data_IF_491297018694
#
_entry.id   IF_491297018694
#
_cell.length_a   1.000
_cell.length_b   1.000
_cell.length_c   1.000
_cell.angle_alpha   90.00
_cell.angle_beta   90.00
_cell.angle_gamma   90.00
#
_symmetry.space_group_name_H-M   'P 1'
#
loop_
_entity.id
_entity.type
_entity.pdbx_description
1 polymer ?
#
# COMPACT_ATOMS: atom_id res chain seq x y z
N UNK A 1 -38.40 -3.96 -15.56
CA UNK A 1 -36.69 -4.15 -15.78
C UNK A 1 -35.77 -3.31 -15.50
N UNK A 2 -35.41 -3.55 -14.09
CA UNK A 2 -34.29 -2.65 -13.36
C UNK A 2 -33.02 -3.32 -13.87
N UNK A 3 -32.46 -2.70 -13.79
CA UNK A 3 -30.71 -2.92 -13.93
C UNK A 3 -29.96 -3.10 -12.58
N UNK A 4 -29.46 -4.23 -12.05
CA UNK A 4 -29.08 -4.51 -11.22
C UNK A 4 -27.21 -4.02 -11.76
N UNK A 5 -26.35 -2.96 -10.62
CA UNK A 5 -25.09 -2.66 -10.91
C UNK A 5 -24.26 -3.81 -10.66
N UNK A 6 -23.26 -4.23 -11.54
CA UNK A 6 -22.45 -5.00 -11.74
C UNK A 6 -21.39 -5.53 -10.68
N UNK A 7 -21.47 -6.11 -9.71
CA UNK A 7 -20.47 -6.31 -8.69
C UNK A 7 -19.65 -7.47 -9.70
N UNK A 8 -18.72 -7.32 -9.59
CA UNK A 8 -17.68 -8.20 -10.28
C UNK A 8 -17.37 -9.50 -9.25
N UNK A 9 -17.54 -10.61 -9.75
CA UNK A 9 -17.95 -12.00 -8.97
C UNK A 9 -16.11 -11.72 -8.71
N UNK A 10 -16.15 -12.06 -6.97
CA UNK A 10 -15.02 -11.83 -5.98
C UNK A 10 -14.08 -12.89 -6.38
N UNK A 11 -14.29 -14.12 -7.41
CA UNK A 11 -13.50 -15.17 -8.46
C UNK A 11 -12.82 -14.73 -9.21
N UNK A 12 -13.39 -13.51 -9.92
CA UNK A 12 -12.63 -12.48 -10.69
C UNK A 12 -11.25 -11.93 -10.02
N UNK A 13 -11.50 -11.46 -9.15
CA UNK A 13 -10.53 -10.28 -8.33
C UNK A 13 -9.33 -11.07 -8.07
N UNK A 14 -9.94 -12.66 -7.48
CA UNK A 14 -8.65 -13.39 -6.91
C UNK A 14 -7.92 -13.58 -8.05
N UNK A 15 -8.41 -14.37 -9.18
CA UNK A 15 -7.90 -14.69 -10.26
C UNK A 15 -7.08 -13.74 -11.05
N UNK A 16 -7.50 -12.56 -10.79
CA UNK A 16 -6.41 -11.17 -11.22
C UNK A 16 -5.43 -10.88 -10.36
N UNK A 17 -5.35 -11.24 -8.99
CA UNK A 17 -4.33 -11.12 -8.15
C UNK A 17 -3.20 -12.24 -8.25
N UNK A 18 -4.01 -13.60 -8.54
CA UNK A 18 -2.59 -14.47 -8.58
C UNK A 18 -2.01 -14.72 -9.85
N UNK A 19 -2.59 -13.98 -11.17
CA UNK A 19 -1.96 -13.68 -12.12
C UNK A 19 -0.79 -12.45 -12.14
N UNK A 20 -1.77 -11.47 -11.31
CA UNK A 20 -0.30 -10.25 -11.15
C UNK A 20 0.94 -10.51 -10.21
N UNK A 21 0.61 -11.60 -8.73
CA UNK A 21 1.47 -12.09 -7.67
C UNK A 21 3.08 -11.91 -8.54
N UNK A 22 3.18 -13.36 -9.58
CA UNK A 22 4.89 -13.83 -9.83
C UNK A 22 4.86 -12.21 -10.54
N UNK A 23 4.41 -11.24 -11.39
CA UNK A 23 5.11 -10.09 -11.96
C UNK A 23 5.29 -9.04 -11.15
N UNK A 24 4.59 -8.82 -9.62
CA UNK A 24 5.06 -7.65 -8.59
C UNK A 24 6.61 -7.36 -8.69
N UNK A 25 7.42 -8.22 -8.91
CA UNK A 25 8.72 -8.05 -8.57
C UNK A 25 9.16 -7.05 -9.48
N UNK A 26 8.76 -7.25 -11.08
CA UNK A 26 9.27 -6.84 -11.81
C UNK A 26 8.50 -5.25 -12.17
N UNK A 27 7.06 -5.56 -11.99
CA UNK A 27 6.35 -4.43 -12.51
C UNK A 27 6.70 -3.36 -11.70
N UNK A 28 6.40 -3.41 -9.93
CA UNK A 28 7.51 -2.34 -8.97
C UNK A 28 8.12 -1.27 -9.67
N UNK A 29 9.81 -2.37 -9.84
CA UNK A 29 10.88 -1.34 -9.89
C UNK A 29 10.78 -1.01 -11.25
N UNK A 30 9.85 -1.90 -12.58
CA UNK A 30 10.00 -1.44 -13.47
C UNK A 30 9.08 -0.21 -14.07
N UNK A 31 8.18 -0.06 -13.09
CA UNK A 31 7.29 1.37 -12.92
C UNK A 31 8.11 2.31 -12.86
N UNK A 32 8.72 2.39 -11.47
CA UNK A 32 9.66 3.70 -10.80
C UNK A 32 10.38 3.65 -12.17
N UNK A 33 11.17 3.11 -12.51
CA UNK A 33 12.28 3.23 -13.62
C UNK A 33 11.44 4.19 -14.79
N UNK A 34 10.51 3.44 -15.50
CA UNK A 34 10.14 4.55 -15.65
C UNK A 34 9.58 5.95 -15.86
N UNK A 35 8.88 5.75 -14.83
CA UNK A 35 8.32 6.97 -14.22
C UNK A 35 9.47 8.14 -14.33
N UNK A 36 10.56 7.80 -13.31
CA UNK A 36 11.60 8.32 -13.76
C UNK A 36 12.27 9.12 -14.85
N UNK A 37 12.34 7.92 -15.79
CA UNK A 37 13.01 8.22 -17.02
C UNK A 37 12.27 9.19 -17.83
N UNK A 38 10.91 9.11 -17.73
CA UNK A 38 9.88 9.96 -18.77
C UNK A 38 9.93 11.05 -17.81
N UNK A 39 9.80 11.28 -16.54
CA UNK A 39 10.12 12.86 -15.63
C UNK A 39 11.37 13.49 -16.38
N UNK A 40 12.13 13.10 -15.87
CA UNK A 40 13.32 13.39 -16.59
C UNK A 40 13.80 13.70 -17.97
N UNK A 41 13.32 12.65 -18.35
CA UNK A 41 13.29 13.34 -20.34
C UNK A 41 12.29 14.22 -20.09
N UNK A 42 10.98 14.13 -19.79
CA UNK A 42 10.07 15.57 -20.67
C UNK A 42 10.68 16.62 -19.20
N UNK A 43 11.24 17.00 -18.79
CA UNK A 43 11.34 18.19 -17.42
C UNK A 43 12.75 18.78 -18.51
N UNK A 44 14.10 17.82 -19.02
CA UNK A 44 14.90 18.17 -19.41
C UNK A 44 14.48 19.00 -21.03
N UNK A 45 13.67 18.33 -21.51
CA UNK A 45 13.05 19.18 -23.21
C UNK A 45 12.70 20.43 -22.27
N UNK A 46 11.63 20.74 -21.60
CA UNK A 46 10.77 21.45 -21.20
C UNK A 46 11.68 22.75 -20.49
N UNK A 47 13.10 22.18 -19.80
CA UNK A 47 13.90 23.29 -19.56
C UNK A 47 15.03 23.82 -20.32
N UNK A 48 15.41 22.89 -21.85
CA UNK A 48 15.59 22.61 -22.60
C UNK A 48 14.79 24.25 -23.81
N UNK A 49 13.74 23.90 -24.01
CA UNK A 49 13.13 24.79 -24.69
C UNK A 49 12.85 26.29 -23.91
N UNK A 50 12.83 26.09 -22.50
CA UNK A 50 12.85 27.83 -21.93
C UNK A 50 14.01 27.86 -21.83
N UNK A 51 15.20 27.47 -21.94
CA UNK A 51 16.67 28.07 -21.88
C UNK A 51 16.61 28.74 -23.62
N UNK A 52 16.42 27.87 -24.57
CA UNK A 52 16.47 28.04 -25.85
C UNK A 52 15.47 30.12 -26.26
N UNK A 53 14.30 29.87 -25.64
CA UNK A 53 13.36 30.80 -25.42
C UNK A 53 14.09 32.01 -25.21
N UNK A 54 14.38 32.02 -23.73
CA UNK A 54 14.97 33.24 -23.05
C UNK A 54 16.39 33.74 -23.92
N UNK A 55 17.06 32.78 -24.73
CA UNK A 55 18.29 33.06 -25.20
C UNK A 55 19.59 33.14 -24.08
N UNK A 56 19.41 32.04 -23.18
CA UNK A 56 20.52 31.62 -22.64
C UNK A 56 21.45 30.69 -22.81
N UNK A 57 22.82 31.54 -22.98
CA UNK A 57 23.79 29.95 -23.34
C UNK A 57 24.22 29.46 -22.63
N UNK A 58 23.43 28.23 -22.20
CA UNK A 58 23.69 27.32 -21.42
C UNK A 58 24.38 26.01 -22.95
N UNK A 59 25.35 25.11 -22.71
CA UNK A 59 25.43 23.86 -23.23
C UNK A 59 23.78 22.80 -22.93
N UNK A 60 24.01 21.83 -24.57
CA UNK A 60 22.60 21.24 -24.42
C UNK A 60 23.22 19.98 -23.24
N UNK A 61 23.96 19.69 -22.81
CA UNK A 61 24.38 18.63 -21.59
C UNK A 61 23.86 18.96 -20.54
N UNK A 62 23.93 20.69 -20.10
CA UNK A 62 23.31 20.78 -18.74
C UNK A 62 22.24 20.55 -18.01
N UNK A 63 21.37 21.19 -18.60
CA UNK A 63 19.64 21.07 -18.35
C UNK A 63 19.61 19.46 -18.53
N UNK A 64 20.16 18.65 -19.29
CA UNK A 64 19.90 17.07 -18.96
C UNK A 64 20.97 16.88 -17.71
N UNK A 65 21.90 17.25 -17.35
CA UNK A 65 22.74 16.76 -16.21
C UNK A 65 21.34 17.11 -14.84
N UNK A 66 21.07 18.32 -14.85
CA UNK A 66 20.91 18.80 -14.05
C UNK A 66 18.99 18.05 -13.63
N UNK A 67 18.43 17.48 -14.62
CA UNK A 67 17.37 16.74 -14.64
C UNK A 67 17.57 15.38 -13.83
N UNK A 68 18.78 14.91 -14.82
CA UNK A 68 18.85 13.50 -14.66
C UNK A 68 19.30 13.36 -13.30
N UNK A 69 20.29 14.11 -12.65
CA UNK A 69 20.84 13.84 -11.59
C UNK A 69 19.91 13.91 -10.36
N UNK A 70 18.90 14.63 -10.28
CA UNK A 70 17.81 14.92 -9.40
C UNK A 70 17.12 13.50 -9.43
N UNK A 71 16.16 12.73 -10.85
CA UNK A 71 15.59 12.33 -10.50
C UNK A 71 15.94 10.61 -10.39
N UNK A 72 17.57 10.42 -10.42
CA UNK A 72 18.16 9.66 -10.42
C UNK A 72 18.02 9.12 -8.43
N UNK A 73 18.86 10.45 -8.20
CA UNK A 73 18.88 10.49 -6.30
C UNK A 73 17.37 10.30 -6.06
N UNK A 74 15.83 10.53 -6.83
CA UNK A 74 14.77 10.37 -6.31
C UNK A 74 14.33 8.77 -6.37
N UNK A 75 14.44 8.24 -7.03
CA UNK A 75 14.46 6.54 -7.45
C UNK A 75 15.14 5.95 -6.62
N UNK A 76 16.48 6.39 -6.27
CA UNK A 76 17.25 6.00 -5.53
C UNK A 76 16.97 5.84 -3.45
N UNK A 77 16.30 6.41 -3.95
CA UNK A 77 15.84 6.59 -2.52
C UNK A 77 14.27 6.29 -2.12
N UNK A 78 13.62 5.97 -3.36
CA UNK A 78 11.92 5.23 -3.29
C UNK A 78 12.29 3.91 -2.32
N UNK A 79 13.60 3.23 -2.19
CA UNK A 79 13.28 2.09 -1.49
C UNK A 79 13.46 2.21 0.21
N UNK A 80 14.06 3.62 0.54
CA UNK A 80 13.83 3.92 1.66
C UNK A 80 12.31 4.56 2.11
N UNK A 81 12.15 5.01 1.31
CA UNK A 81 10.37 5.60 1.44
C UNK A 81 9.59 4.17 1.53
N UNK A 82 9.60 3.38 0.73
CA UNK A 82 9.11 2.35 0.31
C UNK A 82 8.93 1.31 2.35
N UNK A 83 10.38 1.67 2.82
CA UNK A 83 10.36 1.19 3.56
C UNK A 83 10.36 1.24 5.19
N UNK A 84 10.44 3.01 5.05
CA UNK A 84 9.86 4.20 5.97
C UNK A 84 8.15 3.66 5.81
N UNK A 85 7.10 4.11 4.96
CA UNK A 85 6.11 3.74 4.82
C UNK A 85 5.10 2.37 5.58
N UNK A 86 6.50 1.06 5.13
CA UNK A 86 6.15 -0.03 5.96
C UNK A 86 6.37 -0.29 7.54
N UNK A 87 7.19 0.52 8.10
CA UNK A 87 6.94 0.75 9.36
C UNK A 87 6.48 1.32 10.09
N UNK A 88 5.73 3.18 9.16
CA UNK A 88 5.00 4.08 9.77
C UNK A 88 3.35 4.01 8.66
N UNK A 89 2.94 2.74 8.30
CA UNK A 89 1.59 3.15 7.47
C UNK A 89 1.15 4.60 7.85
N UNK A 90 0.07 4.62 6.70
CA UNK A 90 -0.75 5.77 7.26
C UNK A 90 -2.11 5.28 7.21
N UNK A 91 -2.60 5.16 8.39
CA UNK A 91 -3.74 5.06 9.22
C UNK A 91 -4.15 6.82 9.53
N UNK A 92 -5.70 6.31 9.09
CA UNK A 92 -6.06 8.16 9.26
C UNK A 92 -6.43 8.31 10.35
N UNK A 93 -6.79 7.33 11.13
CA UNK A 93 -6.78 7.28 12.77
C UNK A 93 -5.79 7.95 13.59
N UNK A 94 -4.21 7.33 13.27
CA UNK A 94 -3.26 7.47 14.08
C UNK A 94 -2.08 8.77 12.79
N UNK A 95 -2.80 8.85 11.76
CA UNK A 95 -2.38 10.31 11.26
C UNK A 95 -1.79 11.58 11.94
N UNK A 96 -2.40 12.18 12.67
CA UNK A 96 -1.85 13.29 13.95
C UNK A 96 -0.63 12.71 14.49
N UNK A 97 -0.80 11.59 15.06
CA UNK A 97 0.71 11.29 15.98
C UNK A 97 1.69 10.56 15.29
N UNK A 98 1.65 10.21 13.30
CA UNK A 98 2.45 9.78 12.89
C UNK A 98 3.40 11.39 11.99
N UNK A 99 2.14 12.64 11.43
CA UNK A 99 3.23 13.98 10.94
C UNK A 99 3.71 14.20 11.50
N UNK A 100 4.42 14.29 12.76
CA UNK A 100 5.99 14.29 13.05
C UNK A 100 7.40 13.46 12.48
N UNK A 101 6.71 12.56 12.41
CA UNK A 101 7.52 11.10 11.70
C UNK A 101 7.82 11.61 10.13
N UNK A 102 6.73 11.75 9.66
CA UNK A 102 6.88 12.36 8.23
C UNK A 102 7.13 13.77 7.65
N UNK A 103 7.80 14.66 8.52
CA UNK A 103 7.88 16.01 8.88
C UNK A 103 9.49 15.69 8.45
N UNK A 104 10.02 14.47 10.12
CA UNK A 104 11.40 14.81 9.82
C UNK A 104 11.97 13.73 8.89
N UNK A 105 10.94 12.76 7.99
CA UNK A 105 11.60 11.75 6.83
C UNK A 105 11.45 12.69 5.79
N UNK A 106 10.41 13.66 5.61
CA UNK A 106 10.81 14.49 4.57
C UNK A 106 12.08 15.67 4.68
N UNK A 107 12.36 16.31 5.71
CA UNK A 107 13.60 16.62 5.70
C UNK A 107 14.73 16.07 5.52
N UNK A 108 15.12 14.78 6.55
CA UNK A 108 16.39 13.66 5.66
C UNK A 108 15.90 13.54 4.38
N UNK A 109 15.18 13.28 3.84
CA UNK A 109 14.49 12.87 2.26
C UNK A 109 15.19 14.33 1.24
N UNK A 110 15.29 15.59 2.06
CA UNK A 110 15.65 17.00 0.99
C UNK A 110 16.85 16.62 1.04
N UNK A 111 17.21 16.23 2.50
CA UNK A 111 18.75 17.04 2.69
C UNK A 111 19.83 15.59 2.14
N UNK A 112 19.10 14.11 1.99
CA UNK A 112 19.90 12.94 1.09
C UNK A 112 19.80 13.50 -0.39
N UNK A 113 18.98 14.01 -1.19
CA UNK A 113 18.72 14.16 -2.35
C UNK A 113 19.33 15.34 -2.76
N UNK A 114 19.29 16.44 -1.56
CA UNK A 114 20.05 17.83 -2.43
C UNK A 114 21.66 17.11 -2.11
N UNK A 115 22.35 16.36 -1.36
CA UNK A 115 23.68 16.16 -1.29
C UNK A 115 23.81 14.84 -2.16
N UNK A 116 22.84 14.54 -2.42
CA UNK A 116 23.26 13.56 -3.44
C UNK A 116 23.08 13.82 -4.80
N UNK A 117 22.51 14.97 -5.57
CA UNK A 117 22.24 15.48 -6.31
C UNK A 117 23.54 16.77 -7.05
N UNK A 118 23.75 17.21 -5.74
CA UNK A 118 24.57 18.02 -5.90
C UNK A 118 26.21 17.33 -5.89
N UNK A 119 26.37 16.29 -5.42
CA UNK A 119 27.29 15.31 -5.72
C UNK A 119 27.74 14.87 -7.74
N UNK A 120 26.62 14.33 -7.44
CA UNK A 120 26.49 14.04 -8.95
C UNK A 120 26.71 15.23 -9.86
N UNK A 121 26.02 16.41 -9.57
CA UNK A 121 26.10 17.17 -10.50
C UNK A 121 28.46 17.86 -10.60
N UNK A 122 28.41 17.69 -9.53
CA UNK A 122 30.13 18.76 -9.59
C UNK A 122 30.93 17.08 -9.82
N UNK A 123 30.18 16.05 -10.07
CA UNK A 123 31.41 14.86 -10.65
C UNK A 123 30.98 14.96 -12.22
N UNK A 124 30.06 14.99 -12.88
CA UNK A 124 29.29 15.41 -14.26
C UNK A 124 30.47 16.33 -14.97
N UNK A 125 30.44 18.03 -13.84
CA UNK A 125 30.70 18.91 -14.57
C UNK A 125 32.37 18.56 -14.49
N UNK A 126 32.98 18.06 -13.55
CA UNK A 126 34.14 18.07 -13.24
C UNK A 126 35.17 16.67 -13.92
N UNK A 127 34.06 15.89 -14.51
CA UNK A 127 34.49 15.08 -15.58
C UNK A 127 34.31 15.77 -17.04
N UNK A 128 34.10 17.17 -17.19
CA UNK A 128 33.57 17.58 -18.30
C UNK A 128 34.83 18.86 -18.29
N UNK A 129 35.63 18.90 -17.36
CA UNK A 129 36.43 20.35 -17.18
C UNK A 129 35.78 21.42 -16.54
N UNK A 130 34.80 21.40 -16.02
CA UNK A 130 34.13 22.75 -15.64
C UNK A 130 33.83 22.61 -13.70
N UNK A 131 33.25 23.54 -13.39
CA UNK A 131 32.70 23.66 -12.46
C UNK A 131 31.27 24.15 -11.93
N UNK A 132 30.33 23.20 -11.10
CA UNK A 132 29.35 23.51 -11.07
C UNK A 132 28.67 24.32 -9.82
N UNK A 133 28.59 25.48 -9.84
CA UNK A 133 28.45 26.36 -8.53
C UNK A 133 26.97 25.58 -8.24
N UNK A 134 26.54 25.72 -6.80
CA UNK A 134 25.37 25.42 -6.66
C UNK A 134 24.73 27.04 -6.29
N UNK A 135 25.52 27.96 -5.68
CA UNK A 135 24.76 29.01 -5.67
C UNK A 135 24.72 29.15 -4.14
N UNK A 136 23.83 30.43 -3.42
CA UNK A 136 23.67 30.50 -1.75
C UNK A 136 22.80 29.34 -1.52
N UNK A 137 23.58 28.85 -0.77
CA UNK A 137 23.41 27.38 -0.03
C UNK A 137 22.19 27.19 1.07
N UNK A 138 21.95 27.67 1.70
CA UNK A 138 20.73 28.39 2.32
C UNK A 138 19.71 28.45 1.91
N UNK A 139 19.80 29.32 0.59
CA UNK A 139 18.34 29.52 0.10
C UNK A 139 18.26 28.37 -1.37
N UNK A 140 18.83 27.83 -1.59
CA UNK A 140 18.46 26.96 -2.44
C UNK A 140 18.24 25.78 -2.05
N UNK A 141 19.13 25.68 -0.88
CA UNK A 141 18.34 24.51 -0.03
C UNK A 141 16.67 24.23 0.53
N UNK A 142 16.85 25.58 1.30
CA UNK A 142 15.19 25.99 1.16
C UNK A 142 14.30 25.70 0.37
N UNK A 143 14.77 26.22 -0.79
CA UNK A 143 13.99 25.82 -2.27
C UNK A 143 13.76 24.73 -2.97
N UNK A 144 14.76 24.15 -2.98
CA UNK A 144 14.82 22.72 -3.16
C UNK A 144 14.10 21.55 -2.29
N UNK A 145 13.66 22.41 -0.75
CA UNK A 145 12.91 21.28 0.01
C UNK A 145 11.81 21.69 0.07
N UNK A 146 10.94 23.00 -0.55
CA UNK A 146 10.12 23.17 -0.86
C UNK A 146 9.76 22.05 -2.32
N UNK A 147 10.27 21.92 -2.90
CA UNK A 147 9.75 20.98 -4.40
C UNK A 147 10.34 19.56 -3.80
N UNK A 148 11.20 19.16 -2.97
CA UNK A 148 11.25 17.74 -2.15
C UNK A 148 10.60 17.53 -1.57
N UNK A 149 9.53 18.07 -0.89
CA UNK A 149 8.40 18.00 -0.12
C UNK A 149 7.35 17.64 -0.87
N UNK A 150 6.83 18.07 -1.95
CA UNK A 150 6.19 17.66 -2.89
C UNK A 150 6.48 16.52 -3.69
N UNK A 151 7.64 16.02 -3.75
CA UNK A 151 7.81 15.16 -4.54
C UNK A 151 7.69 13.75 -3.59
N UNK A 152 8.58 13.70 -2.36
CA UNK A 152 8.19 12.67 -1.02
C UNK A 152 6.95 12.61 -1.14
N UNK A 153 5.84 13.64 -0.80
CA UNK A 153 4.83 13.64 -0.85
C UNK A 153 3.59 13.06 -1.79
N UNK A 154 4.30 13.32 -2.54
CA UNK A 154 3.67 12.11 -4.01
C UNK A 154 4.18 10.86 -4.34
N UNK A 155 5.35 10.45 -4.21
CA UNK A 155 5.77 9.15 -3.73
C UNK A 155 5.01 8.50 -2.43
N UNK A 156 5.04 8.93 -1.55
CA UNK A 156 4.38 8.34 -0.53
C UNK A 156 2.71 8.47 -0.81
N UNK A 157 2.08 8.90 -1.43
CA UNK A 157 0.60 8.70 -2.18
C UNK A 157 0.59 8.00 -2.82
N UNK A 158 1.62 7.70 -4.05
CA UNK A 158 1.72 6.49 -4.92
C UNK A 158 1.82 5.47 -4.40
N UNK A 159 2.82 5.27 -3.50
CA UNK A 159 2.96 4.18 -2.93
C UNK A 159 1.66 3.60 -1.90
N UNK A 160 0.90 4.49 -1.01
CA UNK A 160 -0.20 4.11 -0.31
C UNK A 160 -1.38 4.06 -1.01
N UNK A 161 -1.58 4.43 -2.33
CA UNK A 161 -2.74 4.50 -2.70
C UNK A 161 -2.37 3.31 -3.65
N UNK A 162 -1.07 2.71 -4.15
CA UNK A 162 -0.71 1.50 -4.43
C UNK A 162 -1.14 0.29 -3.67
N UNK A 163 -0.91 0.16 -2.81
CA UNK A 163 -1.26 -0.41 -1.19
C UNK A 163 -2.57 -0.41 -1.27
N UNK A 164 -3.64 0.48 -0.92
CA UNK A 164 -4.73 0.47 -0.84
C UNK A 164 -5.75 -0.07 -2.06
N UNK A 165 -5.39 0.05 -3.09
CA UNK A 165 -5.64 -0.28 -5.10
C UNK A 165 -5.42 -2.01 -4.42
N UNK A 166 -4.22 -2.19 -4.38
CA UNK A 166 -3.66 -3.66 -3.98
C UNK A 166 -4.44 -4.69 -2.81
N UNK A 167 -4.62 -3.91 -1.26
CA UNK A 167 -5.41 -4.08 -0.82
C UNK A 167 -7.24 -4.81 -0.93
N UNK A 168 -7.44 -3.38 -1.95
CA UNK A 168 -8.72 -3.76 -2.48
C UNK A 168 -8.82 -4.94 -3.55
N UNK A 169 -8.14 -5.21 -4.34
CA UNK A 169 -8.18 -6.46 -5.53
C UNK A 169 -7.49 -7.63 -4.88
N UNK A 170 -7.17 -7.41 -3.69
CA UNK A 170 -6.83 -8.89 -2.80
C UNK A 170 -7.99 -9.13 -1.76
N UNK A 171 -8.99 -8.44 -2.12
CA UNK A 171 -10.47 -8.55 -1.78
C UNK A 171 -10.56 -8.24 0.07
N UNK A 172 -9.04 -7.39 0.47
CA UNK A 172 -9.45 -7.62 2.26
C UNK A 172 -10.49 -5.93 2.29
N UNK A 173 -11.23 -5.44 1.37
CA UNK A 173 -11.83 -4.62 1.12
C UNK A 173 -13.32 -4.90 1.08
N UNK A 174 -13.61 -5.89 0.31
CA UNK A 174 -14.86 -6.86 0.23
C UNK A 174 -15.11 -7.71 1.51
N UNK A 175 -13.93 -8.30 2.40
CA UNK A 175 -14.09 -8.54 3.76
C UNK A 175 -14.71 -7.72 4.13
N UNK A 176 -15.02 -6.53 4.18
CA UNK A 176 -16.23 -5.32 5.17
C UNK A 176 -17.29 -4.91 4.62
N UNK A 177 -17.54 -5.45 3.34
CA UNK A 177 -18.71 -5.46 2.53
C UNK A 177 -19.29 -6.99 1.79
N UNK A 178 -20.00 -7.23 3.29
CA UNK A 178 -20.75 -8.18 3.29
C UNK A 178 -20.29 -9.87 2.61
N UNK A 179 -19.79 -10.93 3.79
CA UNK A 179 -19.57 -11.90 3.31
C UNK A 179 -20.60 -12.70 2.89
N UNK A 180 -20.06 -12.90 1.35
CA UNK A 180 -20.55 -14.40 0.79
C UNK A 180 -21.83 -15.23 0.60
N UNK A 181 -22.57 -14.64 -0.04
CA UNK A 181 -24.12 -15.37 -0.43
C UNK A 181 -23.52 -17.08 -1.53
N UNK A 182 -22.80 -17.43 -0.64
CA UNK A 182 -22.77 -18.53 -1.12
C UNK A 182 -23.36 -19.76 -0.23
N UNK A 183 -24.35 -20.85 -0.93
CA UNK A 183 -24.99 -22.24 -0.07
C UNK A 183 -24.34 -21.90 0.96
N UNK A 184 -25.35 -22.45 2.30
CA UNK A 184 -24.64 -23.32 3.21
C UNK A 184 -23.96 -24.69 2.94
N UNK A 185 -22.72 -24.77 3.44
CA UNK A 185 -21.53 -26.13 2.85
C UNK A 185 -22.71 -27.07 3.69
N UNK A 186 -23.08 -28.09 2.97
CA UNK A 186 -24.01 -29.30 3.36
C UNK A 186 -23.47 -29.71 4.47
N UNK A 187 -24.14 -30.48 5.29
CA UNK A 187 -23.65 -30.78 6.61
C UNK A 187 -23.05 -32.21 7.15
N UNK A 188 -22.01 -31.81 7.11
CA UNK A 188 -21.75 -33.03 7.98
C UNK A 188 -22.61 -33.28 9.30
N UNK A 189 -23.01 -34.42 9.86
CA UNK A 189 -23.81 -34.31 11.10
C UNK A 189 -22.91 -34.65 12.54
N UNK A 190 -22.05 -33.81 12.29
CA UNK A 190 -21.22 -33.02 13.86
C UNK A 190 -19.58 -33.16 13.19
N UNK A 191 -19.21 -31.74 12.51
CA UNK A 191 -18.17 -31.39 12.70
C UNK A 191 -17.19 -31.96 13.87
N UNK A 192 -15.58 -32.39 13.78
CA UNK A 192 -14.60 -32.30 14.73
C UNK A 192 -14.27 -31.04 14.97
N UNK A 193 -14.55 -30.17 13.24
CA UNK A 193 -13.74 -29.11 13.20
C UNK A 193 -14.76 -27.79 12.44
N UNK A 194 -14.89 -26.70 12.78
CA UNK A 194 -15.87 -25.97 12.21
C UNK A 194 -14.71 -24.66 11.31
N UNK A 195 -15.05 -24.81 10.12
CA UNK A 195 -14.53 -23.95 9.50
C UNK A 195 -14.91 -22.41 9.64
N UNK A 196 -14.05 -21.41 10.17
CA UNK A 196 -14.62 -20.42 10.45
C UNK A 196 -13.93 -19.37 9.23
N UNK A 197 -14.12 -18.55 8.81
CA UNK A 197 -13.32 -17.21 7.92
C UNK A 197 -13.25 -15.63 8.89
N UNK A 198 -12.28 -15.71 9.18
CA UNK A 198 -11.87 -14.20 10.04
C UNK A 198 -10.74 -13.46 9.14
N UNK A 199 -10.74 -12.39 9.17
CA UNK A 199 -9.80 -11.56 8.43
C UNK A 199 -8.89 -11.90 7.09
N UNK A 200 -9.98 -12.71 6.58
CA UNK A 200 -9.46 -13.52 5.32
C UNK A 200 -8.62 -14.60 4.95
N UNK A 201 -8.49 -15.27 6.49
CA UNK A 201 -7.99 -16.73 6.94
C UNK A 201 -9.05 -17.38 7.19
N UNK A 202 -8.68 -18.57 6.62
CA UNK A 202 -9.87 -19.69 7.64
C UNK A 202 -8.96 -20.48 8.68
N UNK A 203 -9.89 -20.70 9.34
CA UNK A 203 -9.79 -21.05 10.86
C UNK A 203 -9.81 -22.57 11.34
N UNK A 204 -9.50 -23.38 10.89
CA UNK A 204 -10.42 -25.03 11.84
C UNK A 204 -10.48 -24.77 13.00
N UNK A 205 -11.50 -24.62 13.54
CA UNK A 205 -11.98 -24.40 14.89
C UNK A 205 -12.47 -25.65 15.72
N UNK A 206 -11.59 -26.46 16.46
CA UNK A 206 -11.83 -28.01 17.20
C UNK A 206 -13.40 -27.01 17.69
N UNK A 207 -14.41 -28.08 17.46
CA UNK A 207 -15.33 -28.01 18.54
C UNK A 207 -15.20 -28.83 20.08
N UNK A 208 -13.96 -29.20 20.53
CA UNK A 208 -13.73 -29.65 21.31
C UNK A 208 -12.90 -28.24 22.22
N UNK A 209 -12.37 -27.37 21.51
CA UNK A 209 -12.15 -26.01 22.39
C UNK A 209 -13.35 -25.39 22.36
N UNK A 210 -14.79 -25.17 22.10
CA UNK A 210 -15.47 -24.08 22.05
C UNK A 210 -15.73 -24.22 23.50
N UNK A 211 -15.48 -23.12 24.13
CA UNK A 211 -16.22 -22.70 25.76
C UNK A 211 -17.61 -22.22 25.07
N UNK A 212 -18.00 -21.66 24.83
CA UNK A 212 -19.49 -21.00 24.57
C UNK A 212 -19.95 -20.72 23.09
N UNK A 213 -21.30 -20.48 22.56
CA UNK A 213 -21.27 -19.95 21.47
C UNK A 213 -22.61 -18.82 21.78
N UNK A 214 -22.48 -18.00 21.18
CA UNK A 214 -23.34 -16.61 21.08
C UNK A 214 -23.83 -15.83 19.95
N UNK A 215 -25.05 -15.99 19.81
CA UNK A 215 -26.03 -15.09 18.95
C UNK A 215 -25.39 -13.77 18.39
N UNK A 216 -25.17 -13.58 17.58
CA UNK A 216 -24.69 -12.14 16.58
C UNK A 216 -25.44 -11.66 15.47
N UNK A 217 -26.59 -11.61 15.19
CA UNK A 217 -26.92 -11.29 14.51
C UNK A 217 -27.01 -12.53 13.01
N UNK A 218 -26.38 -12.58 12.30
CA UNK A 218 -26.33 -13.70 11.15
C UNK A 218 -25.72 -14.48 11.37
N UNK A 219 -24.68 -14.56 12.46
CA UNK A 219 -23.66 -15.34 12.76
C UNK A 219 -23.86 -16.03 14.13
N UNK A 220 -22.62 -16.99 14.24
CA UNK A 220 -22.78 -17.72 16.22
C UNK A 220 -21.19 -17.07 15.89
N UNK A 221 -20.88 -16.56 17.25
CA UNK A 221 -19.56 -16.17 17.98
C UNK A 221 -19.33 -17.60 18.27
N UNK A 222 -18.56 -18.36 18.20
CA UNK A 222 -17.54 -19.53 18.90
C UNK A 222 -16.55 -18.93 19.83
N UNK A 223 -16.83 -18.63 21.02
CA UNK A 223 -15.60 -18.67 22.12
C UNK A 223 -14.74 -19.48 21.91
N UNK A 224 -13.41 -19.40 21.83
CA UNK A 224 -12.53 -20.72 22.73
C UNK A 224 -10.97 -19.63 22.64
N UNK A 225 -10.62 -20.03 24.15
CA UNK A 225 -9.45 -19.76 24.58
C UNK A 225 -9.16 -18.00 24.45
N UNK A 226 -10.02 -17.66 25.13
CA UNK A 226 -10.55 -16.21 25.05
C UNK A 226 -10.30 -15.63 23.39
N UNK A 227 -11.02 -16.06 22.70
CA UNK A 227 -11.15 -15.20 21.32
C UNK A 227 -12.33 -15.63 20.51
N UNK A 228 -12.97 -14.67 19.76
CA UNK A 228 -14.45 -15.14 19.24
C UNK A 228 -14.05 -15.18 17.82
N UNK A 229 -14.60 -16.02 17.23
CA UNK A 229 -14.61 -16.90 15.90
C UNK A 229 -16.15 -16.61 15.20
N UNK A 230 -16.61 -16.01 14.36
CA UNK A 230 -17.68 -15.59 13.66
C UNK A 230 -17.92 -16.61 12.91
N UNK A 231 -18.92 -17.64 12.88
CA UNK A 231 -19.51 -18.73 12.09
C UNK A 231 -20.73 -18.02 11.53
N UNK A 232 -21.08 -18.29 10.07
CA UNK A 232 -22.41 -17.80 9.63
C UNK A 232 -23.14 -18.65 9.78
N UNK A 233 -24.20 -19.27 10.64
CA UNK A 233 -25.10 -20.35 11.01
C UNK A 233 -26.17 -19.77 12.13
N UNK A 234 -26.89 -20.65 11.77
CA UNK A 234 -28.36 -19.96 12.98
C UNK A 234 -28.01 -20.58 14.62
N UNK A 235 -28.60 -20.24 15.48
CA UNK A 235 -27.99 -20.67 17.15
C UNK A 235 -28.24 -22.36 16.78
N UNK A 236 -29.86 -22.54 16.00
CA UNK A 236 -30.82 -23.94 15.71
C UNK A 236 -29.22 -24.90 15.37
N UNK A 237 -28.81 -24.19 13.89
CA UNK A 237 -27.86 -25.42 13.48
C UNK A 237 -26.76 -25.80 13.93
N UNK A 238 -26.29 -24.55 14.90
CA UNK A 238 -24.65 -24.97 15.62
C UNK A 238 -25.20 -26.22 16.83
N UNK A 239 -26.54 -25.94 17.39
CA UNK A 239 -27.01 -26.49 18.32
C UNK A 239 -26.92 -28.44 17.77
N UNK A 240 -27.49 -28.24 16.94
CA UNK A 240 -27.47 -29.51 15.86
C UNK A 240 -26.00 -30.12 15.58
N UNK A 241 -24.94 -29.55 15.53
CA UNK A 241 -23.56 -29.68 15.16
C UNK A 241 -22.95 -30.34 16.38
N UNK A 242 -23.26 -29.39 17.54
CA UNK A 242 -21.95 -29.35 18.76
C UNK A 242 -22.99 -30.84 19.81
N UNK A 243 -22.04 -31.24 20.49
CA UNK A 243 -21.94 -32.16 21.62
C UNK A 243 -22.99 -32.25 22.34
N UNK A 244 -24.02 -32.34 22.42
CA UNK A 244 -25.11 -32.42 23.24
C UNK A 244 -24.63 -32.83 24.47
N UNK A 245 -24.26 -33.61 24.95
CA UNK A 245 -23.48 -33.92 26.07
C UNK A 245 -22.49 -32.95 26.59
N UNK A 246 -22.04 -32.38 25.65
CA UNK A 246 -21.39 -30.83 26.56
C UNK A 246 -21.74 -29.86 26.43
N UNK A 247 -22.61 -29.27 25.33
CA UNK A 247 -22.92 -28.21 25.26
C UNK A 247 -24.62 -28.11 25.33
N UNK A 248 -25.16 -27.27 26.35
CA UNK A 248 -26.39 -26.86 26.71
C UNK A 248 -26.89 -25.75 26.25
N UNK A 249 -28.25 -25.18 25.47
CA UNK A 249 -28.73 -24.00 25.29
C UNK A 249 -29.43 -23.33 26.49
N UNK A 250 -28.51 -22.35 27.08
CA UNK A 250 -29.10 -21.76 28.46
C UNK A 250 -29.78 -20.28 27.96
N UNK A 251 -29.87 -19.92 26.52
CA UNK A 251 -30.59 -18.70 26.24
C UNK A 251 -30.88 -18.89 25.03
N UNK A 252 -31.96 -17.78 24.61
CA UNK A 252 -32.31 -17.72 22.90
C UNK A 252 -30.89 -16.97 22.31
N UNK A 253 -30.07 -16.68 23.02
CA UNK A 253 -29.14 -15.97 22.12
C UNK A 253 -27.85 -16.61 22.63
#
# INVERSE_FOLDING_TARGET
MTTNPRTLPADASLRAWQRYQPWRKVVEPGFWLLFFLLNSTANSITVLMDVQRVGLHFAGWEPAVWEFSSNLMQLALVPAVVAFTRAYPLEFVALRRRLPAYLVASIVWSLLHVAGMVALRKAAYAALGTHYDFGPWLREVVYEYLKDARSFAGTVVIIEGYRLLMRRVQGEASLLQAPDDGPAVEPVDRPERFLVRKLGKEFLVPAADIEWAQASGNYVNLHVRGRDYPLRSTMVQVEERLDPSRFRRVHRS
#
